data_IF_522392956814
#
_entry.id   IF_522392956814
#
_cell.length_a   1.000
_cell.length_b   1.000
_cell.length_c   1.000
_cell.angle_alpha   90.00
_cell.angle_beta   90.00
_cell.angle_gamma   90.00
#
_symmetry.space_group_name_H-M   'P 1'
#
loop_
_entity.id
_entity.type
_entity.pdbx_description
1 polymer ?
#
# COMPACT_ATOMS: atom_id res chain seq x y z
N UNK A 1 2.09 -12.71 -3.61
CA UNK A 1 1.71 -10.87 -2.46
C UNK A 1 0.68 -11.27 -1.70
N UNK A 2 0.54 -11.01 -0.62
CA UNK A 2 -0.46 -10.98 0.59
C UNK A 2 -1.29 -11.97 0.93
N UNK A 3 -1.07 -13.25 0.82
CA UNK A 3 -1.75 -14.83 0.71
C UNK A 3 -2.52 -14.55 2.21
N UNK A 4 -1.78 -14.45 2.90
CA UNK A 4 -1.99 -13.99 4.40
C UNK A 4 -3.10 -13.55 5.18
N UNK A 5 -3.88 -12.75 3.59
CA UNK A 5 -5.03 -11.94 4.04
C UNK A 5 -5.96 -12.60 2.76
N UNK A 6 -7.14 -12.29 3.66
CA UNK A 6 -8.76 -12.94 2.89
C UNK A 6 -8.91 -12.01 1.53
N UNK A 7 -9.58 -12.29 0.83
CA UNK A 7 -10.13 -11.83 -0.32
C UNK A 7 -10.87 -11.49 0.24
N UNK A 8 -11.69 -10.05 -0.66
CA UNK A 8 -12.86 -9.71 -0.62
C UNK A 8 -13.39 -9.31 -2.15
N UNK A 9 -14.67 -9.77 -2.42
CA UNK A 9 -15.65 -8.85 -3.30
C UNK A 9 -16.81 -7.65 -2.81
N UNK A 10 -16.33 -7.38 -2.16
CA UNK A 10 -17.63 -6.31 -2.29
C UNK A 10 -16.80 -4.79 -2.37
N UNK A 11 -15.35 -4.79 -2.46
CA UNK A 11 -14.53 -3.52 -2.67
C UNK A 11 -14.61 -3.60 -4.55
N UNK A 12 -15.12 -2.19 -5.30
CA UNK A 12 -14.31 -2.27 -6.22
C UNK A 12 -14.09 -0.79 -6.47
N UNK A 13 -12.58 -1.12 -6.45
CA UNK A 13 -11.49 0.33 -6.65
C UNK A 13 -12.42 1.50 -7.87
N UNK A 14 -12.33 2.28 -7.65
CA UNK A 14 -12.86 3.46 -8.55
C UNK A 14 -12.06 3.70 -10.28
N UNK A 15 -12.92 3.15 -10.92
CA UNK A 15 -12.34 3.04 -12.08
C UNK A 15 -11.92 4.40 -12.87
N UNK A 16 -12.54 5.80 -12.37
CA UNK A 16 -11.82 6.90 -12.67
C UNK A 16 -10.58 6.94 -12.17
N UNK A 17 -10.34 7.01 -10.99
CA UNK A 17 -9.15 6.60 -10.50
C UNK A 17 -8.03 5.87 -10.69
N UNK A 18 -8.64 4.87 -11.36
CA UNK A 18 -7.70 3.87 -11.71
C UNK A 18 -7.09 3.89 -13.32
N UNK A 19 -8.22 4.72 -14.10
CA UNK A 19 -7.68 5.55 -15.48
C UNK A 19 -6.65 6.22 -15.12
N UNK A 20 -6.69 7.20 -14.19
CA UNK A 20 -5.45 8.67 -14.33
C UNK A 20 -4.38 7.57 -13.85
N UNK A 21 -4.78 6.81 -13.04
CA UNK A 21 -3.16 6.02 -12.66
C UNK A 21 -2.44 5.12 -13.56
N UNK A 22 -3.32 4.57 -14.31
CA UNK A 22 -2.81 3.68 -15.52
C UNK A 22 -2.02 4.60 -16.60
N UNK A 23 -2.90 6.05 -17.17
CA UNK A 23 -2.12 6.52 -17.74
C UNK A 23 -0.60 7.39 -17.33
N UNK A 24 -0.20 7.44 -16.12
CA UNK A 24 0.59 7.74 -15.38
C UNK A 24 1.68 6.64 -15.20
N UNK A 25 3.07 7.33 -16.46
CA UNK A 25 4.30 6.16 -16.24
C UNK A 25 5.62 6.35 -14.66
N UNK A 26 6.25 5.40 -14.48
CA UNK A 26 7.08 5.82 -13.58
C UNK A 26 6.35 5.44 -12.06
N UNK A 27 5.10 4.52 -11.97
CA UNK A 27 4.27 4.90 -10.70
C UNK A 27 4.89 3.25 -9.98
N UNK A 28 5.02 3.32 -8.91
CA UNK A 28 5.57 1.99 -7.86
C UNK A 28 4.87 2.18 -6.62
N UNK A 29 4.49 0.89 -6.02
CA UNK A 29 4.14 1.26 -4.69
C UNK A 29 4.76 0.54 -4.13
N UNK A 30 5.10 1.13 -2.46
CA UNK A 30 5.72 0.60 -1.63
C UNK A 30 5.23 0.01 -0.35
N UNK A 31 4.95 -1.40 -0.04
CA UNK A 31 3.61 -1.26 1.02
C UNK A 31 4.57 -2.00 2.22
N UNK A 32 4.10 -2.00 3.64
CA UNK A 32 4.39 -1.94 4.40
C UNK A 32 3.37 -2.64 5.72
N UNK A 33 3.10 -4.33 5.67
CA UNK A 33 1.84 -4.76 6.51
C UNK A 33 2.64 -5.90 7.37
N UNK A 34 1.66 -5.93 8.66
CA UNK A 34 1.90 -6.43 9.42
C UNK A 34 0.46 -7.56 9.50
N UNK A 35 0.37 -9.18 9.93
CA UNK A 35 -0.60 -10.01 9.94
C UNK A 35 -1.15 -9.17 11.41
N UNK A 36 -0.63 -9.11 12.65
CA UNK A 36 -0.89 -8.64 13.92
C UNK A 36 -1.63 -7.48 13.70
N UNK A 37 -1.42 -6.33 12.84
CA UNK A 37 -2.18 -5.37 12.80
C UNK A 37 -3.61 -5.58 12.34
N UNK A 38 -4.38 -5.10 12.86
CA UNK A 38 -6.06 -4.76 13.05
C UNK A 38 -6.03 -4.36 11.56
N UNK A 39 -5.92 -3.30 11.31
CA UNK A 39 -5.50 -2.22 9.95
C UNK A 39 -5.16 -2.91 9.14
N UNK A 40 -4.57 -3.59 8.88
CA UNK A 40 -3.50 -4.13 7.54
C UNK A 40 -5.13 -5.09 7.58
N UNK A 41 -5.28 -6.25 8.23
CA UNK A 41 -6.49 -7.02 7.95
C UNK A 41 -7.25 -5.99 6.81
N UNK A 42 -8.07 -5.12 7.19
CA UNK A 42 -8.92 -4.38 6.46
C UNK A 42 -8.17 -3.90 5.29
N UNK A 43 -7.02 -2.83 5.34
CA UNK A 43 -6.42 -2.44 4.58
C UNK A 43 -6.01 -2.98 3.03
N UNK A 44 -5.52 -4.15 3.02
CA UNK A 44 -4.32 -5.61 2.22
C UNK A 44 -5.25 -5.93 1.58
N UNK A 45 -6.52 -6.52 1.80
CA UNK A 45 -7.80 -7.09 0.79
C UNK A 45 -8.24 -5.71 -0.19
N UNK A 46 -8.28 -4.69 -0.10
CA UNK A 46 -8.26 -3.09 -0.47
C UNK A 46 -7.29 -3.16 -1.75
N UNK A 47 -6.23 -3.21 -1.29
CA UNK A 47 -4.76 -3.14 -2.10
C UNK A 47 -4.97 -4.21 -2.71
N UNK A 48 -5.20 -5.49 -2.65
CA UNK A 48 -5.37 -6.73 -3.53
C UNK A 48 -6.29 -6.43 -4.86
N UNK A 49 -7.39 -6.07 -4.52
CA UNK A 49 -8.38 -5.63 -5.70
C UNK A 49 -8.03 -4.57 -6.53
N UNK A 50 -7.19 -3.23 -5.60
CA UNK A 50 -6.67 -2.36 -6.71
C UNK A 50 -5.12 -3.09 -7.77
N UNK A 51 -4.74 -4.38 -6.86
CA UNK A 51 -3.57 -4.64 -7.76
C UNK A 51 -3.93 -5.56 -9.01
N UNK A 52 -5.47 -6.06 -8.77
CA UNK A 52 -6.14 -6.62 -10.08
C UNK A 52 -6.51 -6.04 -11.01
N UNK A 53 -6.63 -4.97 -10.93
CA UNK A 53 -6.42 -3.74 -11.85
C UNK A 53 -6.22 -3.17 -12.51
N UNK A 54 -5.09 -2.71 -11.49
CA UNK A 54 -4.23 -2.08 -11.58
C UNK A 54 -2.62 -2.58 -11.27
N UNK A 55 -1.93 -3.79 -12.41
CA UNK A 55 -0.76 -4.41 -11.84
C UNK A 55 0.57 -2.93 -12.07
N UNK A 56 0.40 -2.49 -11.32
CA UNK A 56 1.61 -1.57 -10.48
C UNK A 56 3.00 -2.59 -10.45
N UNK A 57 4.22 -1.62 -10.60
CA UNK A 57 5.43 -2.78 -9.85
C UNK A 57 4.88 -2.25 -7.92
N UNK A 58 5.32 -3.30 -7.20
CA UNK A 58 5.04 -3.52 -6.48
C UNK A 58 6.11 -3.65 -5.10
N UNK A 59 6.76 -2.61 -4.18
CA UNK A 59 7.84 -3.27 -3.20
C UNK A 59 7.07 -3.77 -1.49
N UNK A 60 6.99 -5.06 -1.39
CA UNK A 60 6.32 -5.42 -0.33
C UNK A 60 7.32 -5.48 0.67
N UNK A 61 7.12 -5.23 1.87
CA UNK A 61 7.53 -5.35 3.36
C UNK A 61 6.68 -6.09 4.60
N UNK A 62 6.69 -7.59 4.68
CA UNK A 62 5.68 -7.54 5.68
C UNK A 62 7.02 -7.69 7.22
N UNK A 63 6.33 -6.90 8.22
CA UNK A 63 6.77 -6.93 9.86
C UNK A 63 5.59 -8.02 10.73
N UNK A 64 6.73 -8.63 11.08
CA UNK A 64 6.24 -9.77 12.18
C UNK A 64 6.32 -8.99 13.60
N UNK A 65 5.58 -9.71 14.27
CA UNK A 65 5.61 -9.31 15.87
C UNK A 65 6.97 -9.03 16.46
N UNK A 66 7.08 -8.44 17.35
CA UNK A 66 8.64 -8.09 18.01
C UNK A 66 9.60 -6.77 18.68
N UNK A 67 10.28 -6.80 19.28
CA UNK A 67 10.65 -5.69 20.54
C UNK A 67 10.55 -4.73 19.09
N UNK A 68 10.98 -4.39 18.03
CA UNK A 68 10.90 -2.67 17.51
C UNK A 68 10.62 -3.59 16.09
N UNK A 69 9.84 -2.91 15.98
CA UNK A 69 8.98 -2.73 14.35
C UNK A 69 10.46 -2.39 13.28
N UNK A 70 11.69 -1.15 13.67
CA UNK A 70 12.50 -1.28 12.73
C UNK A 70 13.39 -2.33 13.01
N UNK A 71 13.49 -2.99 13.94
CA UNK A 71 14.48 -4.45 13.74
C UNK A 71 13.92 -5.96 12.95
N UNK A 72 12.47 -5.66 12.61
CA UNK A 72 11.45 -7.05 11.82
C UNK A 72 11.78 -6.59 10.58
N UNK A 73 12.08 -5.53 9.99
CA UNK A 73 11.96 -5.12 8.34
C UNK A 73 13.43 -5.84 8.05
N UNK A 74 13.29 -6.85 7.25
CA UNK A 74 14.08 -7.72 6.54
C UNK A 74 14.38 -6.72 5.23
N UNK A 75 13.85 -5.95 4.79
CA UNK A 75 14.36 -4.70 3.45
C UNK A 75 15.00 -3.47 4.41
N UNK A 76 14.53 -3.28 5.26
CA UNK A 76 14.90 -1.45 6.07
C UNK A 76 13.85 -0.87 5.37
N UNK A 77 12.96 -1.06 4.64
CA UNK A 77 12.17 -0.07 4.49
C UNK A 77 11.34 1.00 5.39
N UNK A 78 11.18 0.39 6.33
CA UNK A 78 10.82 1.10 7.46
C UNK A 78 11.31 2.77 7.73
N UNK A 79 13.23 2.38 7.73
CA UNK A 79 13.77 3.31 8.17
C UNK A 79 13.85 4.27 6.63
N UNK A 80 14.16 3.58 5.85
CA UNK A 80 14.10 4.36 4.58
C UNK A 80 12.68 5.38 4.37
N UNK A 81 11.80 5.12 4.78
CA UNK A 81 10.75 6.03 4.35
C UNK A 81 10.10 6.23 5.36
N UNK A 82 10.68 6.21 6.56
CA UNK A 82 10.27 6.82 7.82
C UNK A 82 8.97 6.02 8.13
N UNK A 83 8.83 5.20 8.17
CA UNK A 83 7.32 4.60 8.51
C UNK A 83 7.47 4.15 10.09
N UNK A 84 6.33 4.60 10.99
CA UNK A 84 6.09 4.40 12.54
C UNK A 84 5.15 3.28 12.43
N UNK A 85 3.81 3.68 11.63
CA UNK A 85 2.85 2.62 11.94
C UNK A 85 2.50 2.05 10.35
N UNK A 86 1.93 0.56 10.68
CA UNK A 86 1.54 -0.58 9.59
C UNK A 86 -0.19 -0.32 9.89
N UNK A 87 -1.00 -0.41 8.15
CA UNK A 87 -0.42 -0.58 7.50
C UNK A 87 0.40 0.77 7.27
N UNK A 88 1.61 0.76 5.85
CA UNK A 88 1.89 2.20 5.32
C UNK A 88 1.31 1.52 3.99
N UNK A 89 1.13 2.57 3.25
CA UNK A 89 1.72 2.49 1.74
C UNK A 89 2.03 3.75 1.30
N UNK A 90 3.03 3.63 0.53
CA UNK A 90 3.76 4.55 0.11
C UNK A 90 3.60 4.55 -1.73
N UNK A 91 3.22 5.86 -2.50
CA UNK A 91 3.31 5.55 -3.97
C UNK A 91 4.61 6.61 -4.60
N UNK A 92 5.15 5.90 -5.03
CA UNK A 92 5.98 6.53 -5.28
C UNK A 92 6.10 7.15 -7.21
N UNK A 93 6.34 8.32 -7.55
CA UNK A 93 6.67 8.64 -9.08
C UNK A 93 8.20 8.71 -8.96
N UNK A 94 8.85 8.23 -10.72
CA UNK A 94 10.12 8.67 -10.38
C UNK A 94 10.98 7.77 -9.26
N UNK A 95 10.92 7.23 -8.49
CA UNK A 95 11.62 6.81 -7.40
C UNK A 95 11.14 8.25 -5.97
N UNK A 96 10.51 8.85 -6.39
CA UNK A 96 9.77 10.09 -5.45
C UNK A 96 8.69 9.59 -5.09
N UNK A 97 8.33 10.04 -3.53
CA UNK A 97 7.50 9.55 -2.63
C UNK A 97 6.60 10.82 -3.40
N UNK A 98 5.12 10.79 -3.37
CA UNK A 98 4.14 11.37 -3.86
C UNK A 98 2.43 11.54 -3.36
N UNK A 99 2.88 10.34 -2.77
CA UNK A 99 2.03 9.48 -1.66
C UNK A 99 2.21 9.03 -0.34
N UNK A 100 1.48 9.17 0.49
CA UNK A 100 1.46 8.07 1.72
C UNK A 100 -0.03 7.84 2.18
N UNK A 101 -0.26 6.41 2.61
CA UNK A 101 -1.65 6.44 3.08
C UNK A 101 -1.18 5.37 4.20
N UNK A 102 -0.88 5.80 5.85
CA UNK A 102 -1.12 5.32 6.98
C UNK A 102 -2.64 4.85 7.52
N UNK A 103 -2.56 3.99 8.20
CA UNK A 103 -3.59 3.04 8.51
C UNK A 103 -4.95 2.90 7.53
N UNK A 104 -5.49 4.53 7.51
CA UNK A 104 -6.84 4.64 6.75
C UNK A 104 -6.61 5.44 6.00
N UNK A 105 -6.81 5.18 4.38
CA UNK A 105 -7.19 6.56 3.07
C UNK A 105 -8.21 7.27 3.71
N UNK A 106 -8.42 8.59 3.46
CA UNK A 106 -9.25 9.39 3.35
C UNK A 106 -10.70 9.16 2.77
N UNK A 107 -10.42 8.79 1.38
CA UNK A 107 -11.86 8.64 0.72
C UNK A 107 -11.51 7.08 -0.18
N UNK A 108 -10.66 6.48 -0.63
CA UNK A 108 -10.28 5.41 -0.54
C UNK A 108 -8.68 5.32 -1.28
N UNK A 109 -7.89 4.25 -1.18
CA UNK A 109 -6.50 4.00 -1.76
C UNK A 109 -6.53 5.19 -3.22
N UNK A 110 -6.97 4.44 -3.79
CA UNK A 110 -6.73 4.74 -5.32
C UNK A 110 -6.90 6.38 -5.86
N UNK A 111 -8.04 6.86 -5.01
CA UNK A 111 -8.72 7.95 -5.29
C UNK A 111 -8.12 9.19 -4.46
N UNK A 112 -7.14 8.80 -3.49
CA UNK A 112 -6.13 9.48 -2.49
C UNK A 112 -4.89 10.09 -3.54
N UNK A 113 -4.46 8.38 -3.97
CA UNK A 113 -2.81 8.48 -5.11
C UNK A 113 -3.79 9.08 -6.58
N UNK A 114 -4.79 9.35 -7.04
CA UNK A 114 -5.32 9.77 -8.10
C UNK A 114 -5.27 11.36 -7.83
N UNK A 115 -5.39 11.72 -6.57
CA UNK A 115 -5.58 13.48 -6.27
C UNK A 115 -4.21 14.22 -6.29
N UNK A 116 -3.16 13.45 -6.24
CA UNK A 116 -1.60 13.81 -5.75
C UNK A 116 -0.82 14.11 -6.90
N UNK A 117 -1.61 13.47 -8.68
CA UNK A 117 -0.96 13.58 -9.93
C UNK A 117 -1.76 14.15 -10.94
#
# INVERSE_FOLDING_TARGET
>A
MFSQYENNDWYVPDAAAIAKLKAMQGLEMVIVHGTYCGDCLYTIPLVKNILKVWPAPVTECHVTPGQKASQNDSMGLMKKYNITRVPTIVLLKDKKEVCRVVEAPNDTIEKDFAKVL
#
